data_IF_201135412128
#
_entry.id   IF_201135412128
#
_cell.length_a   1.000
_cell.length_b   1.000
_cell.length_c   1.000
_cell.angle_alpha   90.00
_cell.angle_beta   90.00
_cell.angle_gamma   90.00
#
_symmetry.space_group_name_H-M   'P 1'
#
loop_
_entity.id
_entity.type
_entity.pdbx_description
1 polymer ?
#
# COMPACT_ATOMS: atom_id res chain seq x y z
N UNK A 1 -6.75 7.01 -16.71
CA UNK A 1 -5.84 6.07 -16.35
C UNK A 1 -5.27 5.71 -15.03
N UNK A 2 -5.27 5.08 -13.86
CA UNK A 2 -5.17 5.04 -12.77
C UNK A 2 -3.63 5.16 -12.83
N UNK A 3 -3.40 6.04 -11.49
CA UNK A 3 -1.65 6.31 -11.57
C UNK A 3 -1.25 6.04 -9.96
N UNK A 4 -0.28 5.72 -9.05
CA UNK A 4 0.30 5.14 -7.98
C UNK A 4 1.26 6.61 -8.16
N UNK A 5 0.96 7.33 -7.32
CA UNK A 5 1.98 8.59 -7.30
C UNK A 5 2.28 8.19 -5.53
N UNK A 6 3.41 8.29 -5.34
CA UNK A 6 4.21 7.84 -4.06
C UNK A 6 5.06 9.26 -3.63
N UNK A 7 4.73 9.81 -2.41
CA UNK A 7 5.63 11.26 -2.15
C UNK A 7 5.60 12.26 -2.97
N UNK A 8 5.01 12.40 -3.85
CA UNK A 8 4.81 13.06 -5.09
C UNK A 8 5.83 12.64 -6.62
N UNK A 9 6.34 11.37 -6.41
CA UNK A 9 7.25 10.08 -7.55
C UNK A 9 5.79 9.75 -8.23
N UNK A 10 5.86 9.70 -9.33
CA UNK A 10 4.91 8.52 -9.97
C UNK A 10 6.17 7.19 -10.10
N UNK A 11 5.49 5.92 -9.23
CA UNK A 11 6.37 4.93 -9.35
C UNK A 11 5.66 4.05 -10.55
N UNK A 12 6.24 2.75 -11.03
CA UNK A 12 6.03 1.97 -11.97
C UNK A 12 4.96 0.97 -11.01
N UNK A 13 3.87 1.20 -12.40
CA UNK A 13 2.70 0.22 -11.74
C UNK A 13 3.26 -1.06 -11.28
N UNK A 14 2.48 -1.50 -10.10
CA UNK A 14 2.43 -2.83 -9.40
C UNK A 14 1.87 -3.34 -10.26
N UNK A 15 2.06 -5.04 -10.10
CA UNK A 15 1.18 -6.05 -11.35
C UNK A 15 0.27 -6.44 -10.26
N UNK A 16 0.53 -6.44 -8.42
CA UNK A 16 -0.65 -6.47 -7.90
C UNK A 16 -0.94 -5.63 -7.43
N UNK A 17 -2.27 -4.91 -7.34
CA UNK A 17 -2.99 -3.69 -6.32
C UNK A 17 -3.89 -4.54 -5.62
N UNK A 18 -3.75 -4.72 -4.48
CA UNK A 18 -5.56 -4.54 -3.50
C UNK A 18 -5.89 -3.50 -2.61
N UNK A 19 -6.47 -3.15 -2.08
CA UNK A 19 -7.17 -1.91 -1.67
C UNK A 19 -8.27 -2.72 -0.48
N UNK A 20 -7.45 -2.71 0.58
CA UNK A 20 -8.27 -3.14 1.65
C UNK A 20 -9.17 -2.08 2.53
N UNK A 21 -10.33 -2.56 2.53
CA UNK A 21 -10.97 -1.23 3.40
C UNK A 21 -11.19 -2.28 5.00
N UNK A 22 -10.76 -1.11 6.31
CA UNK A 22 -10.86 -1.34 7.57
C UNK A 22 -11.41 -1.00 8.24
N UNK A 23 -12.66 -1.27 9.20
CA UNK A 23 -12.85 -0.25 10.25
C UNK A 23 -11.83 -0.89 11.57
N UNK A 24 -11.75 -0.15 11.80
CA UNK A 24 -11.28 0.25 13.21
C UNK A 24 -12.07 0.71 14.32
N UNK A 25 -12.59 -0.60 15.09
CA UNK A 25 -14.13 -0.50 16.11
C UNK A 25 -13.09 -0.38 17.35
N UNK A 26 -13.66 0.28 18.43
CA UNK A 26 -13.46 0.67 19.71
C UNK A 26 -14.33 -0.68 20.28
N UNK A 27 -15.53 -0.09 21.30
CA UNK A 27 -16.06 -1.23 21.39
C UNK A 27 -16.79 -2.27 21.25
N UNK A 28 -16.77 -3.48 21.02
CA UNK A 28 -17.84 -4.22 20.32
C UNK A 28 -18.49 -5.45 21.50
N UNK A 29 -19.50 -5.30 21.63
CA UNK A 29 -20.37 -6.54 22.02
C UNK A 29 -21.89 -7.44 22.11
N UNK A 30 -22.81 -7.54 22.29
CA UNK A 30 -24.19 -8.39 22.48
C UNK A 30 -24.83 -7.39 23.69
N UNK A 31 -26.49 -6.63 23.05
CA UNK A 31 -27.34 -6.46 23.63
C UNK A 31 -27.82 -7.56 24.57
N UNK A 32 -28.59 -7.18 25.30
CA UNK A 32 -29.75 -8.09 26.27
C UNK A 32 -30.49 -8.97 25.16
N UNK A 33 -30.73 -8.30 23.97
CA UNK A 33 -31.48 -9.00 22.73
C UNK A 33 -30.68 -10.33 21.77
N UNK A 34 -29.82 -10.09 22.01
CA UNK A 34 -28.06 -10.55 21.56
C UNK A 34 -28.17 -9.92 19.74
N UNK A 35 -28.24 -8.82 20.30
CA UNK A 35 -27.87 -8.07 19.17
C UNK A 35 -26.44 -7.61 19.10
N UNK A 36 -25.84 -7.83 18.00
CA UNK A 36 -24.11 -7.21 18.09
C UNK A 36 -24.79 -5.53 17.87
N UNK A 37 -23.79 -5.02 18.98
CA UNK A 37 -23.22 -3.56 18.81
C UNK A 37 -22.03 -3.24 18.99
N UNK A 38 -21.87 -2.68 17.66
CA UNK A 38 -20.26 -1.94 17.12
C UNK A 38 -20.17 -0.97 17.66
N UNK A 39 -19.21 0.42 18.25
CA UNK A 39 -18.43 1.44 18.10
C UNK A 39 -17.96 1.56 16.66
N UNK A 40 -17.96 2.24 15.54
CA UNK A 40 -16.83 2.34 15.07
C UNK A 40 -16.29 3.43 14.40
N UNK A 41 -14.79 3.77 15.15
CA UNK A 41 -13.98 5.26 14.97
C UNK A 41 -13.85 5.57 13.73
N UNK A 42 -13.29 4.82 13.28
CA UNK A 42 -12.88 5.13 11.85
C UNK A 42 -12.66 4.42 10.90
N UNK A 43 -12.37 4.38 9.56
CA UNK A 43 -11.96 3.26 8.38
C UNK A 43 -11.15 3.83 7.98
N UNK A 44 -10.34 2.98 7.70
CA UNK A 44 -8.95 2.89 7.13
C UNK A 44 -8.78 1.66 6.15
N UNK A 45 -7.44 2.33 5.34
CA UNK A 45 -7.09 1.87 3.93
C UNK A 45 -6.18 1.26 3.75
N UNK A 46 -5.97 -0.10 3.56
CA UNK A 46 -4.75 -1.01 3.65
C UNK A 46 -4.34 -1.48 2.00
N UNK A 47 -3.02 -0.82 1.47
CA UNK A 47 -2.77 -1.27 0.15
C UNK A 47 -1.70 -2.20 -0.30
N UNK A 48 -2.26 -3.49 -0.94
CA UNK A 48 -0.92 -4.72 -0.66
C UNK A 48 -0.35 -4.61 -2.48
N UNK A 49 0.82 -3.60 -2.57
CA UNK A 49 1.45 -4.14 -3.69
C UNK A 49 2.25 -5.40 -3.38
N UNK A 50 2.16 -5.64 -4.95
CA UNK A 50 3.70 -6.44 -5.53
C UNK A 50 3.96 -5.81 -7.20
N UNK A 51 5.09 -5.81 -7.30
CA UNK A 51 5.77 -5.26 -8.46
C UNK A 51 6.54 -6.90 -9.21
N UNK A 52 6.38 -6.52 -10.33
CA UNK A 52 6.83 -7.73 -11.40
C UNK A 52 8.62 -7.63 -11.30
N UNK A 53 9.14 -7.27 -12.51
CA UNK A 53 10.43 -6.97 -12.61
C UNK A 53 11.00 -5.48 -12.76
N UNK A 54 12.03 -5.21 -11.65
CA UNK A 54 12.23 -4.14 -11.56
C UNK A 54 13.87 -3.35 -12.34
N UNK A 55 13.88 -2.72 -12.54
CA UNK A 55 15.17 -2.34 -12.39
C UNK A 55 16.11 -1.53 -11.59
N UNK A 56 17.19 -1.77 -11.15
CA UNK A 56 18.15 -0.68 -10.27
C UNK A 56 17.52 0.51 -10.08
N UNK A 57 17.09 1.45 -11.25
CA UNK A 57 16.78 2.44 -10.25
C UNK A 57 15.22 2.52 -10.14
N UNK A 58 14.41 1.47 -10.89
CA UNK A 58 13.01 1.50 -10.56
C UNK A 58 13.13 1.49 -9.28
N UNK A 59 13.30 0.15 -8.30
CA UNK A 59 13.33 0.29 -7.05
C UNK A 59 13.93 0.93 -6.50
N UNK A 60 14.88 1.60 -6.54
CA UNK A 60 15.95 2.54 -5.69
C UNK A 60 14.69 3.79 -5.76
N UNK A 61 14.18 4.18 -6.89
CA UNK A 61 13.07 4.84 -7.00
C UNK A 61 11.82 4.69 -5.85
N UNK A 62 11.54 3.35 -5.81
CA UNK A 62 10.25 3.01 -4.72
C UNK A 62 10.61 3.41 -3.75
N UNK A 63 11.76 2.70 -3.24
CA UNK A 63 12.05 2.51 -1.85
C UNK A 63 12.60 3.62 -1.31
N UNK A 64 13.16 4.68 -2.38
CA UNK A 64 13.24 6.28 -1.13
C UNK A 64 12.07 7.26 -1.51
N UNK A 65 10.85 6.57 -2.33
CA UNK A 65 9.40 7.43 -2.16
C UNK A 65 8.85 6.92 -1.14
N UNK A 66 9.51 5.68 -0.43
CA UNK A 66 8.52 5.11 1.01
C UNK A 66 9.65 5.45 2.58
N UNK A 67 10.43 6.15 2.34
CA UNK A 67 11.32 6.18 3.40
C UNK A 67 11.31 7.04 4.28
N UNK A 68 10.11 7.80 4.07
CA UNK A 68 9.67 8.69 5.20
C UNK A 68 8.85 7.73 6.01
N UNK A 69 8.58 8.30 7.47
CA UNK A 69 7.25 7.38 8.15
C UNK A 69 6.50 7.39 7.72
N UNK A 70 6.08 8.79 7.49
CA UNK A 70 4.92 8.93 6.54
C UNK A 70 4.37 9.99 5.55
N UNK A 71 3.97 9.36 4.20
CA UNK A 71 3.86 10.03 3.04
C UNK A 71 2.76 9.80 2.51
N UNK A 72 2.67 11.06 1.60
CA UNK A 72 1.18 11.28 0.14
C UNK A 72 1.56 10.16 -0.57
N UNK A 73 0.29 9.67 -0.97
CA UNK A 73 0.19 8.18 -1.30
C UNK A 73 -1.42 8.46 -2.34
N UNK A 74 -1.05 8.91 -3.78
CA UNK A 74 -2.70 8.69 -4.74
C UNK A 74 -2.50 7.80 -5.25
N UNK A 75 -4.07 7.09 -4.96
CA UNK A 75 -3.96 6.13 -5.80
C UNK A 75 -5.99 5.55 -6.27
N UNK A 76 -6.24 4.60 -6.83
CA UNK A 76 -7.28 4.24 -7.30
C UNK A 76 -7.98 3.47 -5.92
N UNK A 77 -8.57 4.29 -5.49
CA UNK A 77 -9.58 3.61 -4.67
C UNK A 77 -10.99 3.38 -5.33
N UNK A 78 -11.54 2.05 -4.61
CA UNK A 78 -12.67 1.76 -5.28
C UNK A 78 -14.19 1.46 -5.10
N UNK A 79 -13.95 2.81 -3.71
CA UNK A 79 -14.85 3.53 -3.66
C UNK A 79 -14.89 4.68 -3.95
N UNK A 80 -13.94 5.74 -4.00
CA UNK A 80 -13.65 6.81 -4.12
C UNK A 80 -13.09 7.82 -5.31
N UNK A 81 -12.99 6.84 -6.15
CA UNK A 81 -11.55 6.74 -7.62
C UNK A 81 -10.35 7.44 -7.14
N UNK A 82 -9.64 7.79 -8.09
CA UNK A 82 -8.18 8.63 -8.14
C UNK A 82 -8.28 9.08 -6.35
N UNK A 83 -7.65 9.02 -5.58
CA UNK A 83 -7.79 9.84 -4.14
C UNK A 83 -6.28 10.01 -3.36
N UNK A 84 -6.63 10.93 -2.99
CA UNK A 84 -4.58 10.95 -2.35
C UNK A 84 -4.80 10.86 -0.55
N UNK A 85 -3.86 10.13 0.49
CA UNK A 85 -4.40 9.65 1.92
C UNK A 85 -2.60 10.00 2.18
N UNK A 86 -2.80 9.86 3.55
CA UNK A 86 -1.34 9.71 4.23
C UNK A 86 -0.97 8.32 4.52
N UNK A 87 0.13 7.63 4.30
CA UNK A 87 0.35 6.40 4.91
C UNK A 87 1.48 5.99 5.30
N UNK A 88 1.75 5.20 6.07
CA UNK A 88 2.72 4.76 6.09
C UNK A 88 3.53 2.66 5.64
N UNK A 89 4.25 2.66 5.37
CA UNK A 89 4.74 1.30 4.73
C UNK A 89 5.25 0.09 5.72
N UNK A 90 4.52 -0.79 5.65
CA UNK A 90 5.32 -2.38 6.39
C UNK A 90 6.63 -2.73 6.17
N UNK A 91 6.99 -4.16 6.59
CA UNK A 91 7.84 -4.29 6.28
C UNK A 91 8.44 -4.24 4.71
N UNK A 92 9.26 -4.16 3.94
CA UNK A 92 9.63 -4.05 2.91
C UNK A 92 10.47 -5.36 2.29
N UNK A 93 10.29 -6.13 1.28
CA UNK A 93 10.73 -7.42 0.85
C UNK A 93 11.15 -7.22 -0.89
N UNK A 94 12.59 -7.20 -1.17
CA UNK A 94 12.71 -7.24 -2.33
C UNK A 94 13.80 -8.45 -2.73
N UNK A 95 13.08 -9.18 -3.52
CA UNK A 95 13.83 -10.62 -4.15
C UNK A 95 14.78 -10.59 -4.95
N UNK A 96 15.80 -10.61 -4.95
CA UNK A 96 16.50 -10.49 -6.48
C UNK A 96 16.57 -11.91 -7.03
N UNK A 97 16.50 -11.75 -8.18
CA UNK A 97 16.13 -12.67 -9.67
C UNK A 97 17.46 -13.14 -10.17
N UNK A 98 18.84 -11.83 -10.49
CA UNK A 98 19.72 -12.12 -10.72
C UNK A 98 20.54 -10.92 -10.05
N UNK A 99 22.11 -11.17 -10.07
CA UNK A 99 23.05 -10.43 -9.56
C UNK A 99 23.59 -9.52 -10.39
N UNK A 100 23.34 -9.98 -11.71
CA UNK A 100 23.84 -9.19 -13.01
C UNK A 100 23.10 -8.13 -13.14
N UNK A 101 24.01 -6.66 -13.51
CA UNK A 101 22.80 -5.88 -14.39
C UNK A 101 22.59 -5.77 -15.78
N UNK A 102 22.81 -7.01 -16.28
CA UNK A 102 22.16 -7.19 -17.50
C UNK A 102 20.66 -7.07 -17.59
N UNK A 103 20.13 -8.03 -16.63
CA UNK A 103 18.69 -8.37 -16.36
C UNK A 103 18.14 -6.85 -15.34
N UNK A 104 16.88 -6.93 -15.09
CA UNK A 104 16.24 -6.76 -14.36
C UNK A 104 16.49 -7.08 -13.18
N UNK A 105 17.13 -6.85 -11.94
CA UNK A 105 17.53 -7.65 -11.19
C UNK A 105 16.33 -8.16 -10.09
N UNK A 106 15.47 -7.11 -9.94
CA UNK A 106 14.32 -7.04 -8.98
C UNK A 106 13.44 -7.97 -8.83
N UNK A 107 12.73 -8.77 -8.28
CA UNK A 107 11.05 -9.44 -8.88
C UNK A 107 10.41 -9.86 -7.59
N UNK A 108 9.62 -9.43 -7.02
CA UNK A 108 8.30 -10.05 -6.37
C UNK A 108 8.38 -9.38 -5.70
N UNK A 109 9.05 -8.03 -5.73
CA UNK A 109 9.19 -6.53 -4.65
C UNK A 109 7.69 -6.45 -4.06
N UNK A 110 7.54 -6.47 -2.79
CA UNK A 110 6.27 -6.29 -1.84
C UNK A 110 6.17 -5.40 -0.57
N UNK A 111 5.17 -4.85 -0.28
CA UNK A 111 5.45 -4.31 0.74
C UNK A 111 4.08 -3.89 0.90
N UNK A 112 3.10 -3.51 1.94
CA UNK A 112 1.75 -2.80 2.36
C UNK A 112 2.16 -1.35 2.69
N UNK A 113 1.09 -0.30 2.25
CA UNK A 113 1.12 0.57 2.83
C UNK A 113 -0.28 0.98 3.47
N UNK A 114 -0.17 1.62 4.74
CA UNK A 114 -1.27 1.28 5.86
C UNK A 114 -1.71 2.94 6.14
N UNK A 115 -3.11 3.08 6.08
CA UNK A 115 -3.24 4.58 6.28
C UNK A 115 -3.00 4.82 7.76
N UNK A 116 -2.68 6.39 7.74
CA UNK A 116 -2.96 6.99 9.02
C UNK A 116 -4.25 7.29 9.81
#
# INVERSE_FOLDING_TARGET
MARLIINGVAVKPPKFFRVGIQDIDGETGRNANGDMVRDRITIKRKLDCEWGMLTQEEISQLLNAVSAVFFEVSYPDPVRGQTTGTFYVSDRTAPSYTFTEKFKPWSGVKFNLIER
#
